data_IF_671501792002
#
_entry.id   IF_671501792002
#
_cell.length_a   1.000
_cell.length_b   1.000
_cell.length_c   1.000
_cell.angle_alpha   90.00
_cell.angle_beta   90.00
_cell.angle_gamma   90.00
#
_symmetry.space_group_name_H-M   'P 1'
#
loop_
_entity.id
_entity.type
_entity.pdbx_description
1 polymer ?
#
# COMPACT_ATOMS: atom_id res chain seq x y z
N UNK A 1 -5.43 12.07 5.58
CA UNK A 1 -4.74 11.35 4.78
C UNK A 1 -4.93 9.53 5.20
N UNK A 2 -4.92 8.78 4.13
CA UNK A 2 -5.11 7.36 4.22
C UNK A 2 -3.92 6.66 3.45
N UNK A 3 -3.81 5.73 4.17
CA UNK A 3 -2.33 5.06 3.65
C UNK A 3 -3.00 3.37 3.27
N UNK A 4 -2.73 2.93 2.22
CA UNK A 4 -3.55 1.78 2.08
C UNK A 4 -2.49 0.82 1.58
N UNK A 5 -1.55 0.29 2.27
CA UNK A 5 -0.61 -1.08 2.32
C UNK A 5 -1.64 -2.42 1.49
N UNK A 6 -0.96 -2.55 0.51
CA UNK A 6 -1.53 -3.76 -0.41
C UNK A 6 0.05 -4.99 -0.67
N UNK A 7 -0.35 -5.70 -0.49
CA UNK A 7 0.46 -7.12 -0.64
C UNK A 7 -0.47 -8.51 -1.23
N UNK A 8 0.45 -9.87 -1.35
CA UNK A 8 -0.52 -10.37 -1.57
C UNK A 8 -0.16 -11.39 -0.59
N UNK A 9 -1.19 -11.94 -0.40
CA UNK A 9 -1.42 -13.27 0.66
C UNK A 9 -2.14 -14.36 0.04
N UNK A 10 -2.31 -15.50 -0.06
CA UNK A 10 -2.40 -16.90 -0.25
C UNK A 10 -2.50 -17.92 0.76
N UNK A 11 -2.21 -17.71 1.76
CA UNK A 11 -2.58 -18.73 2.99
C UNK A 11 -3.60 -18.72 3.79
N UNK A 12 -4.44 -19.85 4.16
CA UNK A 12 -5.48 -19.72 4.52
C UNK A 12 -5.89 -19.32 5.64
N UNK A 13 -7.05 -18.59 5.82
CA UNK A 13 -7.30 -18.15 7.46
C UNK A 13 -6.85 -16.80 7.97
N UNK A 14 -5.40 -16.06 6.75
CA UNK A 14 -4.93 -15.15 7.16
C UNK A 14 -5.75 -14.09 6.36
N UNK A 15 -5.26 -12.61 7.47
CA UNK A 15 -5.54 -11.53 6.85
C UNK A 15 -4.65 -10.95 5.91
N UNK A 16 -4.69 -9.69 5.15
CA UNK A 16 -4.08 -9.13 4.48
C UNK A 16 -2.94 -8.38 5.49
N UNK A 17 -1.94 -8.66 4.79
CA UNK A 17 -0.46 -8.10 6.22
C UNK A 17 -0.54 -8.70 7.45
N UNK A 18 -0.99 -9.67 7.94
CA UNK A 18 -1.12 -10.27 9.07
C UNK A 18 -0.34 -10.04 10.14
N UNK A 19 -0.39 -9.13 11.11
CA UNK A 19 0.87 -9.30 12.16
C UNK A 19 1.55 -9.96 12.81
N UNK A 20 0.95 -11.25 12.40
CA UNK A 20 1.87 -12.47 13.05
C UNK A 20 2.92 -13.06 12.02
N UNK A 21 2.31 -12.29 10.65
CA UNK A 21 4.11 -12.42 9.45
C UNK A 21 4.71 -11.72 9.97
N UNK A 22 6.10 -12.24 9.15
CA UNK A 22 6.96 -11.01 8.99
C UNK A 22 6.38 -9.31 8.15
N UNK A 23 5.96 -9.56 7.05
CA UNK A 23 5.17 -8.68 6.12
C UNK A 23 4.45 -7.95 7.01
N UNK A 24 3.57 -8.61 7.95
CA UNK A 24 2.67 -7.66 8.60
C UNK A 24 3.39 -6.76 9.84
N UNK A 25 4.15 -7.73 10.42
CA UNK A 25 4.96 -6.89 11.24
C UNK A 25 5.55 -5.56 11.16
N UNK A 26 6.42 -5.98 9.94
CA UNK A 26 7.08 -4.58 9.63
C UNK A 26 6.24 -3.83 9.03
N UNK A 27 4.83 -3.76 8.17
CA UNK A 27 4.19 -2.99 8.19
C UNK A 27 3.45 -1.72 8.89
N UNK A 28 3.34 -2.90 10.20
CA UNK A 28 3.28 -2.55 11.88
C UNK A 28 4.06 -1.44 12.15
N UNK A 29 5.50 -2.03 11.99
CA UNK A 29 6.69 -0.54 12.57
C UNK A 29 6.84 0.40 11.81
N UNK A 30 5.92 0.31 10.30
CA UNK A 30 6.08 1.37 9.75
C UNK A 30 4.86 2.43 10.01
N UNK A 31 4.31 1.74 10.11
CA UNK A 31 3.23 2.92 10.38
C UNK A 31 3.03 3.11 12.03
N UNK A 32 4.19 3.04 12.67
CA UNK A 32 4.37 3.80 14.15
C UNK A 32 4.98 4.65 13.33
N UNK A 33 5.85 5.09 12.60
CA UNK A 33 6.86 5.65 12.43
C UNK A 33 6.20 7.53 11.47
N UNK A 34 5.10 6.64 11.09
CA UNK A 34 4.38 7.51 9.90
C UNK A 34 3.50 8.62 10.95
N UNK A 35 3.17 9.80 10.38
CA UNK A 35 2.77 10.89 10.80
C UNK A 35 1.10 10.51 12.25
N UNK A 36 0.73 11.00 13.23
CA UNK A 36 -0.17 10.78 14.05
C UNK A 36 -1.37 11.10 13.46
N UNK A 37 -2.60 10.33 13.53
CA UNK A 37 -4.02 11.12 12.89
C UNK A 37 -4.09 10.48 11.86
N UNK A 38 -3.29 9.66 10.70
CA UNK A 38 -3.23 9.20 9.48
C UNK A 38 -3.81 7.73 9.62
N UNK A 39 -4.86 7.90 8.75
CA UNK A 39 -5.61 6.07 8.39
C UNK A 39 -4.97 5.03 7.84
N UNK A 40 -4.71 4.32 8.06
CA UNK A 40 -3.59 2.83 7.66
C UNK A 40 -4.65 1.41 7.03
N UNK A 41 -4.73 1.52 6.39
CA UNK A 41 -5.51 0.32 5.93
C UNK A 41 -4.39 -0.89 5.13
N UNK A 42 -4.97 -2.09 5.47
CA UNK A 42 -3.73 -3.52 5.35
C UNK A 42 -5.15 -4.60 4.02
N UNK A 43 -4.44 -4.02 3.00
CA UNK A 43 -5.78 -5.25 2.01
C UNK A 43 -4.86 -6.22 1.01
N UNK A 44 -5.67 -6.83 0.60
CA UNK A 44 -5.00 -7.98 -0.26
C UNK A 44 -5.29 -7.64 -1.29
N UNK A 45 -4.14 -7.80 -2.44
CA UNK A 45 -5.01 -7.66 -3.73
C UNK A 45 -6.18 -8.51 -4.12
N UNK A 46 -5.71 -9.63 -3.74
CA UNK A 46 -6.84 -10.63 -4.38
C UNK A 46 -7.10 -11.46 -2.97
N UNK A 47 -8.53 -11.87 -3.29
CA UNK A 47 -9.36 -12.14 -2.30
C UNK A 47 -9.76 -14.32 -2.25
N UNK A 48 -8.66 -14.37 -2.67
CA UNK A 48 -8.64 -15.88 -3.04
C UNK A 48 -7.37 -16.27 -2.06
N UNK A 49 -7.16 -18.06 -1.40
CA UNK A 49 -6.14 -18.52 -1.10
C UNK A 49 -5.87 -19.07 -1.97
N UNK A 50 -5.03 -18.60 -3.23
CA UNK A 50 -4.36 -19.19 -4.01
C UNK A 50 -3.92 -17.60 -5.14
N UNK A 51 -2.77 -18.06 -6.25
CA UNK A 51 -2.40 -17.02 -6.67
C UNK A 51 -3.67 -16.77 -8.68
N UNK A 52 -4.36 -15.99 -8.26
CA UNK A 52 -5.33 -16.26 -9.34
C UNK A 52 -4.51 -15.82 -10.88
N UNK A 53 -5.33 -16.08 -12.08
CA UNK A 53 -5.08 -15.96 -12.88
C UNK A 53 -5.69 -15.92 -14.21
N UNK A 54 -5.14 -15.15 -15.73
CA UNK A 54 -6.04 -14.84 -16.33
C UNK A 54 -7.28 -13.91 -15.76
N UNK A 55 -8.55 -14.51 -16.44
CA UNK A 55 -9.79 -12.98 -16.11
C UNK A 55 -9.80 -12.87 -14.85
N UNK A 56 -9.72 -14.14 -14.06
CA UNK A 56 -9.94 -13.97 -12.41
C UNK A 56 -8.98 -13.22 -11.54
N UNK A 57 -7.84 -13.20 -12.58
CA UNK A 57 -6.48 -12.35 -11.76
C UNK A 57 -6.97 -10.67 -11.93
N UNK A 58 -7.79 -10.44 -13.12
CA UNK A 58 -8.33 -9.14 -13.56
C UNK A 58 -9.24 -8.59 -12.87
N UNK A 59 -10.53 -9.72 -12.86
CA UNK A 59 -11.69 -9.24 -11.39
C UNK A 59 -11.42 -8.93 -9.91
N UNK A 60 -10.04 -9.90 -9.68
CA UNK A 60 -10.01 -9.52 -8.19
C UNK A 60 -9.30 -8.41 -8.44
N UNK A 61 -8.74 -7.83 -9.20
CA UNK A 61 -7.82 -6.54 -9.34
C UNK A 61 -8.75 -5.45 -9.66
N UNK A 62 -10.00 -5.85 -10.20
CA UNK A 62 -10.82 -4.62 -10.38
C UNK A 62 -11.54 -4.43 -9.17
N UNK A 63 -11.88 -5.66 -8.35
CA UNK A 63 -12.63 -5.76 -6.98
C UNK A 63 -11.76 -4.86 -6.24
N UNK A 64 -10.50 -4.63 -5.89
CA UNK A 64 -9.95 -4.81 -5.35
C UNK A 64 -9.85 -2.83 -5.31
N UNK A 65 -9.61 -2.40 -6.92
CA UNK A 65 -9.82 -0.68 -6.99
C UNK A 65 -11.13 -0.09 -6.37
N UNK A 66 -12.15 -0.96 -6.81
CA UNK A 66 -12.98 -0.90 -6.41
C UNK A 66 -13.75 -0.62 -4.47
N UNK A 67 -12.70 -1.73 -3.60
CA UNK A 67 -12.69 -1.35 -2.34
C UNK A 67 -12.15 0.32 -2.17
N UNK A 68 -10.54 0.40 -3.12
CA UNK A 68 -9.94 2.00 -2.51
C UNK A 68 -11.13 3.13 -2.99
N UNK A 69 -11.12 3.09 -4.18
CA UNK A 69 -12.20 4.24 -4.75
C UNK A 69 -13.48 4.63 -3.65
N UNK A 70 -13.76 3.65 -3.14
CA UNK A 70 -14.89 3.63 -1.88
C UNK A 70 -13.62 4.69 -0.32
N UNK A 71 -12.37 4.24 -0.65
CA UNK A 71 -11.28 5.01 0.92
C UNK A 71 -11.50 6.09 0.22
N UNK A 72 -10.97 6.57 -1.31
CA UNK A 72 -10.76 7.68 -1.56
C UNK A 72 -12.13 8.70 -1.79
N UNK A 73 -13.61 8.27 -1.80
CA UNK A 73 -14.38 9.30 -1.49
C UNK A 73 -14.19 10.13 -0.07
N UNK A 74 -14.45 8.44 0.73
CA UNK A 74 -14.34 9.20 2.05
C UNK A 74 -13.33 10.03 2.34
N UNK A 75 -12.15 10.05 2.50
CA UNK A 75 -10.64 10.71 2.60
C UNK A 75 -11.19 12.07 1.80
N UNK A 76 -11.68 12.65 0.92
CA UNK A 76 -11.53 13.63 0.07
C UNK A 76 -9.96 13.58 -0.94
N UNK A 77 -10.29 12.31 -1.29
CA UNK A 77 -9.06 12.23 -2.36
C UNK A 77 -7.77 11.80 -1.97
N UNK A 78 -6.79 11.74 -0.81
CA UNK A 78 -5.70 11.54 0.01
C UNK A 78 -5.48 10.46 0.40
N UNK A 79 -5.09 9.33 -0.90
CA UNK A 79 -4.51 8.12 -0.50
C UNK A 79 -3.42 8.33 -1.36
N UNK A 80 -2.33 7.28 -0.36
CA UNK A 80 -1.15 6.57 -0.10
C UNK A 80 -1.17 5.20 -0.68
N UNK A 81 -0.91 4.85 -1.89
CA UNK A 81 -0.83 3.06 -2.29
C UNK A 81 0.67 2.96 -1.62
N UNK A 82 1.12 1.81 -1.04
CA UNK A 82 2.09 1.32 -0.52
C UNK A 82 1.95 -0.24 -1.08
N UNK A 83 2.40 -0.08 -2.23
CA UNK A 83 2.76 -1.88 -3.28
C UNK A 83 3.74 -2.46 -2.09
N UNK A 84 3.59 -3.29 -1.49
CA UNK A 84 4.54 -4.33 -1.12
C UNK A 84 4.71 -5.33 -1.88
N UNK A 85 6.20 -5.01 -2.51
CA UNK A 85 6.94 -5.99 -3.17
C UNK A 85 6.20 -5.75 -4.79
N UNK A 86 7.05 -6.72 -5.70
CA UNK A 86 7.01 -6.37 -7.19
C UNK A 86 6.41 -7.07 -8.12
N UNK A 87 5.95 -8.27 -7.66
CA UNK A 87 4.21 -8.66 -8.25
C UNK A 87 3.27 -7.59 -8.53
N UNK A 88 2.83 -7.07 -6.81
CA UNK A 88 1.23 -6.33 -6.72
C UNK A 88 2.28 -4.98 -7.58
N UNK A 89 3.56 -4.19 -7.67
CA UNK A 89 3.61 -3.20 -8.01
C UNK A 89 3.75 -3.42 -9.70
N UNK A 90 3.59 -4.70 -10.21
CA UNK A 90 3.52 -4.50 -11.72
C UNK A 90 2.12 -4.99 -12.02
N UNK A 91 1.62 -5.61 -11.15
CA UNK A 91 -0.13 -6.14 -11.35
C UNK A 91 -0.51 -4.00 -11.42
N UNK A 92 -0.76 -3.78 -10.49
CA UNK A 92 -1.18 -2.39 -10.16
C UNK A 92 -0.41 -0.96 -11.60
N UNK A 93 0.42 -1.30 -11.42
CA UNK A 93 1.24 -0.08 -12.42
C UNK A 93 0.31 -0.36 -13.91
N UNK A 94 -0.43 -1.84 -14.48
CA UNK A 94 -1.38 -1.77 -15.85
C UNK A 94 -2.09 -1.43 -15.41
N UNK A 95 -2.50 -1.03 -14.09
CA UNK A 95 -4.25 0.36 -13.92
C UNK A 95 -3.71 1.55 -13.79
N UNK A 96 -2.59 2.37 -14.27
CA UNK A 96 -1.91 3.29 -13.87
C UNK A 96 -2.90 4.40 -12.67
N UNK A 97 -2.34 2.96 -11.76
CA UNK A 97 -2.76 4.05 -9.98
C UNK A 97 -1.22 4.58 -9.41
N UNK A 98 -1.99 5.84 -9.33
CA UNK A 98 -1.05 6.54 -8.80
C UNK A 98 -0.64 6.21 -7.17
N UNK A 99 0.48 5.18 -7.18
CA UNK A 99 0.94 4.63 -6.04
C UNK A 99 2.13 4.61 -5.77
N UNK A 100 2.69 4.48 -4.63
CA UNK A 100 4.03 4.66 -3.97
C UNK A 100 4.95 2.93 -3.57
N UNK A 101 5.87 3.00 -4.70
CA UNK A 101 6.48 1.15 -4.55
C UNK A 101 7.31 1.36 -3.42
N UNK A 102 6.90 0.45 -2.46
CA UNK A 102 7.55 0.10 -0.78
C UNK A 102 8.36 -1.31 -1.33
N UNK A 103 9.55 -1.19 -0.88
CA UNK A 103 10.13 -2.38 -0.88
C UNK A 103 9.70 -3.49 -0.31
N UNK A 104 9.76 -4.49 -1.00
CA UNK A 104 8.75 -5.85 0.22
C UNK A 104 9.47 -6.22 1.27
N UNK A 105 8.78 -6.41 2.50
CA UNK A 105 9.36 -6.35 3.39
C UNK A 105 10.66 -7.87 3.58
N UNK A 106 9.57 -8.57 3.31
CA UNK A 106 10.81 -9.74 2.43
C UNK A 106 12.32 -9.37 2.53
N UNK A 107 12.84 -8.39 1.62
CA UNK A 107 14.06 -7.35 1.31
C UNK A 107 14.76 -7.42 2.76
N UNK A 108 14.08 -7.52 3.36
CA UNK A 108 15.10 -6.81 5.06
C UNK A 108 16.01 -7.82 5.44
N UNK A 109 16.00 -9.18 4.92
CA UNK A 109 17.01 -10.01 5.03
C UNK A 109 18.34 -9.78 4.31
N UNK A 110 18.44 -8.95 3.49
CA UNK A 110 19.42 -8.21 2.63
C UNK A 110 19.85 -6.87 3.02
N UNK A 111 19.09 -6.51 4.07
CA UNK A 111 19.36 -5.03 4.47
C UNK A 111 20.40 -4.75 5.60
N UNK A 112 21.03 -4.08 5.86
CA UNK A 112 21.93 -4.47 7.08
C UNK A 112 21.05 -4.05 8.67
N UNK A 113 20.14 -3.18 8.39
CA UNK A 113 19.44 -3.23 9.65
C UNK A 113 17.85 -2.95 8.95
N UNK A 114 16.96 -3.68 10.00
CA UNK A 114 15.80 -3.96 9.81
C UNK A 114 14.91 -1.73 9.84
N UNK A 115 15.56 -1.63 11.26
CA UNK A 115 15.32 -0.07 11.05
C UNK A 115 15.86 0.68 10.13
N UNK A 116 16.90 0.38 9.77
CA UNK A 116 16.89 1.43 8.30
C UNK A 116 16.08 0.67 7.34
N UNK A 117 15.46 -0.31 7.02
CA UNK A 117 14.66 -0.45 5.91
C UNK A 117 13.29 0.13 6.63
N UNK A 118 12.49 0.05 7.46
CA UNK A 118 11.50 0.15 8.05
C UNK A 118 11.29 2.39 7.79
N UNK A 119 12.60 2.73 8.29
CA UNK A 119 12.29 3.93 7.80
C UNK A 119 13.00 4.64 6.44
N UNK A 120 13.58 4.17 6.05
CA UNK A 120 13.16 4.10 3.91
C UNK A 120 12.03 3.69 3.68
N UNK A 121 11.35 3.07 4.65
CA UNK A 121 9.90 2.58 3.45
C UNK A 121 8.86 4.05 4.16
N UNK A 122 9.08 4.27 5.43
CA UNK A 122 8.34 5.56 5.72
C UNK A 122 9.00 6.46 5.25
N UNK A 123 9.75 7.06 4.79
CA UNK A 123 10.24 8.39 4.36
C UNK A 123 9.78 8.20 2.46
N UNK A 124 9.71 7.19 1.97
CA UNK A 124 9.25 7.14 0.95
C UNK A 124 7.62 7.26 0.62
N UNK A 125 6.72 6.91 2.16
CA UNK A 125 5.26 6.73 1.85
C UNK A 125 5.21 8.69 2.12
N UNK A 126 5.55 9.07 3.03
CA UNK A 126 6.14 10.46 3.32
C UNK A 126 5.88 11.76 2.47
N UNK A 127 6.86 11.51 1.55
CA UNK A 127 7.02 12.32 0.40
C UNK A 127 6.21 12.08 -0.23
N UNK A 128 5.70 11.18 -0.95
CA UNK A 128 4.19 10.54 -1.60
C UNK A 128 3.07 11.88 -1.24
N UNK A 129 2.99 11.79 0.23
CA UNK A 129 1.75 12.02 0.77
C UNK A 129 1.69 13.18 0.77
N UNK A 130 3.35 14.48 1.16
CA UNK A 130 3.19 15.49 0.94
C UNK A 130 3.01 16.10 -0.38
N UNK A 131 3.93 15.08 -1.58
CA UNK A 131 3.76 15.75 -2.76
C UNK A 131 2.46 15.67 -3.28
N UNK A 132 1.26 14.56 -3.00
CA UNK A 132 0.15 14.84 -3.18
C UNK A 132 -0.84 15.86 -2.55
N UNK A 133 -0.57 16.23 -1.59
CA UNK A 133 -1.28 17.35 -0.57
C UNK A 133 -0.61 18.25 -1.72
N UNK A 134 0.32 18.76 -1.84
CA UNK A 134 1.47 20.02 -2.64
C UNK A 134 0.42 20.22 -3.67
N UNK A 135 -0.01 19.25 -5.03
CA UNK A 135 -0.60 19.33 -5.89
C UNK A 135 -2.25 19.57 -5.50
N UNK A 136 -2.82 19.27 -4.47
CA UNK A 136 -4.21 19.08 -3.82
C UNK A 136 -4.23 20.66 -3.47
N UNK A 137 -3.12 21.45 -3.23
CA UNK A 137 -3.31 22.86 -2.37
C UNK A 137 -3.09 23.43 -3.91
N UNK A 138 -2.17 23.11 -4.62
CA UNK A 138 -2.08 24.16 -5.93
C UNK A 138 -3.32 23.88 -6.54
N UNK A 139 -4.03 23.06 -7.01
CA UNK A 139 -4.74 22.88 -7.85
C UNK A 139 -6.09 23.72 -6.94
N UNK A 140 -6.53 23.89 -6.05
CA UNK A 140 -7.09 24.56 -5.04
C UNK A 140 -7.01 26.17 -4.93
N UNK A 141 -6.28 26.36 -5.55
CA UNK A 141 -5.58 28.28 -5.20
C UNK A 141 -5.92 29.10 -6.14
N UNK A 142 -7.19 29.77 -6.18
CA UNK A 142 -7.61 31.04 -6.61
C UNK A 142 -6.39 31.60 -7.95
N UNK A 143 -6.99 31.97 -8.99
CA UNK A 143 -6.35 32.40 -9.51
C UNK A 143 -5.97 33.86 -9.47
#
# INVERSE_FOLDING_TARGET
>A
MTVVFTGVHFKPGKKALDSSTLSGSVVDDIIKLLPPGWEFKKVNLYQCEYLPSGEEAEEQERWFFNQVERFYEKTGGLIVYAFCGRMVEQRLKKWLVPGTYVPHPASIVYQKSRLDFISHCADIISDRAQAQADLVEYINRPL
#
